data_IF_046882791208
#
_entry.id   IF_046882791208
#
_cell.length_a   1.000
_cell.length_b   1.000
_cell.length_c   1.000
_cell.angle_alpha   90.00
_cell.angle_beta   90.00
_cell.angle_gamma   90.00
#
_symmetry.space_group_name_H-M   'P 1'
#
loop_
_entity.id
_entity.type
_entity.pdbx_description
1 polymer ?
#
# COMPACT_ATOMS: atom_id res chain seq x y z
N UNK A 1 -14.21 -48.76 -9.81
CA UNK A 1 -13.20 -47.71 -9.64
C UNK A 1 -13.50 -46.42 -10.25
N UNK A 2 -14.02 -45.74 -11.18
CA UNK A 2 -14.25 -45.09 -12.02
C UNK A 2 -15.04 -43.74 -11.09
N UNK A 3 -16.29 -44.52 -10.86
CA UNK A 3 -17.49 -44.23 -9.93
C UNK A 3 -16.94 -43.04 -8.66
N UNK A 4 -16.52 -43.95 -7.88
CA UNK A 4 -15.59 -43.47 -6.91
C UNK A 4 -14.69 -41.93 -7.30
N UNK A 5 -13.68 -42.33 -8.57
CA UNK A 5 -13.15 -40.94 -8.75
C UNK A 5 -13.92 -39.99 -9.26
N UNK A 6 -15.10 -40.22 -10.09
CA UNK A 6 -15.66 -38.87 -10.39
C UNK A 6 -16.72 -37.96 -9.37
N UNK A 7 -16.99 -39.47 -8.32
CA UNK A 7 -17.64 -38.80 -7.66
C UNK A 7 -16.72 -37.66 -6.19
N UNK A 8 -15.80 -38.55 -6.10
CA UNK A 8 -14.38 -37.42 -5.34
C UNK A 8 -14.36 -36.28 -6.04
N UNK A 9 -14.25 -36.11 -7.71
CA UNK A 9 -14.02 -34.99 -8.31
C UNK A 9 -15.14 -33.38 -8.05
N UNK A 10 -16.18 -34.28 -8.31
CA UNK A 10 -17.39 -33.88 -8.05
C UNK A 10 -17.57 -33.35 -6.06
N UNK A 11 -17.21 -33.74 -5.53
CA UNK A 11 -17.15 -33.44 -3.91
C UNK A 11 -15.86 -32.26 -4.09
N UNK A 12 -15.18 -32.63 -4.65
CA UNK A 12 -13.31 -31.39 -4.92
C UNK A 12 -14.17 -30.09 -5.36
N UNK A 13 -14.72 -30.23 -6.65
CA UNK A 13 -15.25 -29.54 -7.39
C UNK A 13 -16.20 -27.92 -6.52
N UNK A 14 -17.11 -28.84 -5.85
CA UNK A 14 -18.33 -28.29 -5.07
C UNK A 14 -17.90 -27.88 -4.02
N UNK A 15 -16.73 -28.10 -3.33
CA UNK A 15 -15.75 -27.72 -2.21
C UNK A 15 -14.75 -26.41 -2.65
N UNK A 16 -14.32 -26.46 -3.47
CA UNK A 16 -13.47 -25.21 -4.09
C UNK A 16 -14.67 -23.94 -4.59
N UNK A 17 -15.80 -24.65 -5.07
CA UNK A 17 -16.51 -23.29 -5.64
C UNK A 17 -17.31 -22.60 -4.51
N UNK A 18 -17.72 -23.46 -3.17
CA UNK A 18 -18.20 -22.88 -2.25
C UNK A 18 -17.04 -21.79 -1.49
N UNK A 19 -16.21 -22.22 -1.30
CA UNK A 19 -14.71 -21.69 -0.56
C UNK A 19 -14.60 -20.75 -1.30
N UNK A 20 -14.20 -20.66 -2.88
CA UNK A 20 -13.98 -19.74 -3.67
C UNK A 20 -15.36 -18.44 -3.78
N UNK A 21 -16.80 -19.02 -3.54
CA UNK A 21 -17.60 -18.27 -3.74
C UNK A 21 -17.57 -17.39 -2.03
N UNK A 22 -17.26 -18.03 -1.70
CA UNK A 22 -17.30 -17.42 0.24
C UNK A 22 -16.34 -15.97 -0.12
N UNK A 23 -15.04 -16.02 -0.71
CA UNK A 23 -13.71 -14.82 -0.61
C UNK A 23 -15.18 -13.79 -1.34
N UNK A 24 -15.96 -14.25 -2.01
CA UNK A 24 -16.40 -12.52 -3.13
C UNK A 24 -17.57 -12.19 -1.64
N UNK A 25 -17.77 -12.41 -0.62
CA UNK A 25 -18.33 -11.73 0.05
C UNK A 25 -17.77 -10.72 1.07
N UNK A 26 -18.65 -9.66 0.97
CA UNK A 26 -18.63 -8.19 1.38
C UNK A 26 -19.27 -7.90 2.69
N UNK A 27 -18.33 -7.00 3.52
CA UNK A 27 -19.38 -6.25 4.48
C UNK A 27 -19.98 -4.93 4.32
N UNK A 28 -21.35 -4.57 4.36
CA UNK A 28 -21.83 -3.55 4.09
C UNK A 28 -22.51 -2.58 5.28
N UNK A 29 -21.88 -2.99 6.36
CA UNK A 29 -22.66 -2.30 7.36
C UNK A 29 -21.26 -1.22 7.44
N UNK A 30 -22.00 0.27 7.90
CA UNK A 30 -20.99 1.40 8.16
C UNK A 30 -20.55 1.25 9.86
N UNK A 31 -20.00 0.21 10.31
CA UNK A 31 -19.70 -0.40 11.30
C UNK A 31 -18.65 -1.29 11.69
N UNK A 32 -17.54 -0.56 13.19
CA UNK A 32 -16.32 -1.51 13.03
C UNK A 32 -16.74 -2.63 14.67
N UNK A 33 -16.25 -2.94 14.48
CA UNK A 33 -16.34 -4.28 15.54
C UNK A 33 -15.16 -3.80 16.54
N UNK A 34 -15.48 -4.05 18.25
CA UNK A 34 -14.39 -3.42 18.83
C UNK A 34 -14.03 -5.02 19.97
N UNK A 35 -13.31 -5.61 20.11
CA UNK A 35 -13.20 -6.84 20.48
C UNK A 35 -12.42 -7.31 21.65
N UNK A 36 -12.01 -7.77 22.61
CA UNK A 36 -10.91 -7.85 23.40
C UNK A 36 -10.91 -9.60 22.86
N UNK A 37 -9.13 -9.15 22.33
CA UNK A 37 -8.55 -10.85 21.90
C UNK A 37 -8.89 -11.63 22.80
N UNK A 38 -8.72 -13.11 22.35
CA UNK A 38 -9.15 -14.39 22.96
C UNK A 38 -8.18 -15.19 22.52
N UNK A 39 -8.74 -15.76 21.56
CA UNK A 39 -7.93 -16.98 20.88
C UNK A 39 -7.94 -16.32 18.83
N UNK A 40 -7.37 -16.97 17.94
CA UNK A 40 -7.10 -16.70 17.16
C UNK A 40 -8.20 -17.22 16.28
N UNK A 41 -8.47 -18.47 16.22
CA UNK A 41 -9.78 -19.14 16.26
C UNK A 41 -11.17 -18.28 16.08
N UNK A 42 -11.54 -17.13 17.45
CA UNK A 42 -12.50 -16.81 17.44
C UNK A 42 -12.29 -15.44 16.39
N UNK A 43 -11.06 -14.98 16.49
CA UNK A 43 -10.97 -13.85 15.38
C UNK A 43 -11.07 -14.54 14.16
N UNK A 44 -10.71 -15.35 13.65
CA UNK A 44 -11.00 -15.86 12.13
C UNK A 44 -12.55 -15.71 12.41
N UNK A 45 -13.09 -16.18 13.20
CA UNK A 45 -15.04 -16.22 13.24
C UNK A 45 -15.33 -14.57 12.94
N UNK A 46 -14.60 -13.85 13.51
CA UNK A 46 -15.38 -12.47 13.95
C UNK A 46 -15.09 -12.05 12.27
N UNK A 47 -13.47 -12.09 12.00
CA UNK A 47 -13.27 -11.59 10.50
C UNK A 47 -13.80 -12.18 9.43
N UNK A 48 -14.48 -13.13 9.86
CA UNK A 48 -15.14 -13.70 8.00
C UNK A 48 -16.87 -13.22 8.21
N UNK A 49 -16.83 -12.06 9.28
CA UNK A 49 -18.72 -11.14 9.00
C UNK A 49 -17.89 -10.07 7.73
N UNK A 50 -16.67 -9.95 7.49
CA UNK A 50 -15.91 -8.74 6.40
C UNK A 50 -16.49 -7.42 7.35
N UNK A 51 -16.49 -7.72 8.55
CA UNK A 51 -16.34 -6.10 9.03
C UNK A 51 -15.04 -5.51 9.40
N UNK A 52 -15.08 -4.51 9.42
CA UNK A 52 -13.66 -3.98 10.32
C UNK A 52 -13.56 -4.33 11.70
N UNK A 53 -12.57 -4.64 12.13
CA UNK A 53 -12.02 -5.00 13.83
C UNK A 53 -11.13 -4.44 14.42
N UNK A 54 -11.56 -3.56 15.51
CA UNK A 54 -10.45 -3.04 16.30
C UNK A 54 -9.92 -3.89 17.51
N UNK A 55 -8.69 -4.12 17.78
CA UNK A 55 -8.86 -5.29 19.10
C UNK A 55 -7.59 -4.16 19.68
N UNK A 56 -7.08 -4.62 21.50
CA UNK A 56 -5.81 -4.44 22.26
C UNK A 56 -5.14 -5.65 22.10
N UNK A 57 -3.94 -5.24 21.35
CA UNK A 57 -3.35 -6.45 21.33
C UNK A 57 -2.14 -6.68 21.96
N UNK A 58 -1.68 -5.04 22.75
CA UNK A 58 -0.53 -5.05 23.70
C UNK A 58 -0.70 -5.81 25.00
N UNK A 59 -2.14 -6.39 25.53
CA UNK A 59 -2.38 -7.03 26.20
C UNK A 59 -2.28 -8.25 26.59
N UNK A 60 -2.37 -8.67 25.52
CA UNK A 60 -2.01 -10.00 24.87
C UNK A 60 -0.28 -10.62 24.80
N UNK A 61 0.11 -9.52 24.07
CA UNK A 61 1.61 -9.99 23.57
C UNK A 61 2.41 -8.57 23.41
N UNK A 62 2.98 -8.03 24.65
CA UNK A 62 3.69 -6.80 24.59
C UNK A 62 5.17 -6.49 23.87
N UNK A 63 5.61 -7.50 23.66
CA UNK A 63 6.65 -7.74 23.72
C UNK A 63 6.91 -7.34 22.24
N UNK A 64 5.91 -7.85 21.19
CA UNK A 64 5.78 -6.91 19.82
C UNK A 64 5.87 -5.22 19.66
N UNK A 65 5.07 -5.09 20.59
CA UNK A 65 4.86 -3.20 20.39
C UNK A 65 6.21 -2.87 21.41
N UNK A 66 7.05 -3.85 21.95
CA UNK A 66 8.47 -3.20 22.48
C UNK A 66 9.26 -3.00 21.07
N UNK A 67 9.55 -3.93 20.27
CA UNK A 67 10.21 -4.24 19.30
C UNK A 67 9.92 -3.19 18.19
N UNK A 68 8.61 -2.94 17.86
CA UNK A 68 7.84 -1.65 16.94
C UNK A 68 8.37 -0.49 17.64
N UNK A 69 9.14 -0.13 18.45
CA UNK A 69 9.27 1.34 18.52
C UNK A 69 10.41 1.63 17.50
N UNK A 70 9.87 2.75 17.56
CA UNK A 70 10.92 4.00 16.44
C UNK A 70 12.74 3.88 16.57
N UNK A 71 12.79 4.25 18.01
CA UNK A 71 14.08 3.58 18.35
C UNK A 71 14.87 2.08 18.11
N UNK A 72 13.69 1.55 18.32
CA UNK A 72 14.71 -0.01 17.59
C UNK A 72 14.32 0.32 16.58
N UNK A 73 13.95 0.62 15.47
CA UNK A 73 13.72 0.39 14.26
C UNK A 73 15.44 1.47 13.74
N UNK A 74 15.75 2.40 14.49
CA UNK A 74 17.20 2.60 13.74
C UNK A 74 18.27 1.85 13.83
N UNK A 75 17.74 0.73 14.49
CA UNK A 75 19.28 -0.56 14.17
C UNK A 75 19.39 -0.62 12.64
N UNK A 76 18.10 -0.56 11.72
CA UNK A 76 18.11 -0.92 10.41
C UNK A 76 17.80 0.48 9.37
N UNK A 77 18.26 1.11 10.04
CA UNK A 77 18.79 2.64 9.45
C UNK A 77 19.66 2.69 7.91
N UNK A 78 20.00 1.24 8.02
CA UNK A 78 20.94 1.16 6.62
C UNK A 78 20.46 1.01 5.26
N UNK A 79 19.26 0.42 5.75
CA UNK A 79 18.31 -0.63 4.35
C UNK A 79 17.33 0.56 3.72
N UNK A 80 17.32 0.30 3.24
CA UNK A 80 16.06 0.69 1.84
C UNK A 80 14.72 0.53 2.12
N UNK A 81 14.09 1.63 2.19
CA UNK A 81 12.25 1.64 2.22
C UNK A 81 11.86 2.37 0.82
N UNK A 82 10.78 2.03 0.71
CA UNK A 82 10.23 2.52 -0.62
C UNK A 82 9.34 4.14 -0.10
N UNK A 83 9.82 5.01 -0.42
CA UNK A 83 9.29 5.89 -0.56
C UNK A 83 8.62 6.76 -1.74
N UNK A 84 7.25 6.93 -1.22
CA UNK A 84 6.11 7.57 -1.98
C UNK A 84 5.79 8.76 -1.67
N UNK A 85 5.84 10.34 -2.75
CA UNK A 85 4.92 11.52 -2.49
C UNK A 85 3.47 10.96 -2.95
N UNK A 86 2.70 11.34 -1.86
CA UNK A 86 1.31 11.98 -2.03
C UNK A 86 0.88 12.65 -2.31
N UNK A 87 1.96 14.22 -2.85
CA UNK A 87 1.32 14.89 -3.70
C UNK A 87 0.67 14.99 -4.99
N UNK A 88 -0.04 15.72 -5.34
CA UNK A 88 -1.34 15.24 -6.08
C UNK A 88 -2.00 13.81 -6.74
N UNK A 89 -2.15 12.81 -5.71
CA UNK A 89 -2.73 11.64 -5.94
C UNK A 89 -4.39 12.04 -5.98
N UNK A 90 -4.94 12.77 -6.12
CA UNK A 90 -6.10 12.92 -5.94
C UNK A 90 -6.62 13.12 -8.17
N UNK A 91 -5.03 13.51 -8.66
CA UNK A 91 -4.98 13.01 -10.25
C UNK A 91 -5.76 12.25 -10.61
N UNK A 92 -5.87 12.25 -11.63
CA UNK A 92 -6.42 10.92 -12.68
C UNK A 92 -5.01 9.87 -13.27
N UNK A 93 -3.83 10.90 -13.78
CA UNK A 93 -2.31 10.31 -13.69
C UNK A 93 -1.80 10.08 -12.90
N UNK A 94 -2.24 10.73 -11.90
CA UNK A 94 -0.85 9.64 -10.33
C UNK A 94 -0.26 8.96 -10.50
N UNK A 95 0.92 8.18 -10.36
CA UNK A 95 1.60 7.45 -10.32
C UNK A 95 1.59 6.87 -8.96
N UNK A 96 1.75 5.36 -9.28
CA UNK A 96 1.74 5.12 -7.54
C UNK A 96 4.01 4.92 -7.38
N UNK A 97 4.75 5.12 -7.92
CA UNK A 97 5.58 4.99 -7.82
C UNK A 97 6.57 5.32 -7.00
N UNK A 98 7.32 4.83 -6.52
CA UNK A 98 8.20 4.82 -5.24
C UNK A 98 9.46 5.35 -5.57
N UNK A 99 10.44 5.62 -4.41
CA UNK A 99 11.65 6.07 -5.06
C UNK A 99 12.64 5.32 -3.60
N UNK A 100 13.27 4.31 -4.08
CA UNK A 100 14.34 3.54 -2.60
C UNK A 100 15.08 4.56 -1.96
N UNK A 101 15.12 5.10 -0.89
CA UNK A 101 15.80 5.92 0.30
C UNK A 101 16.31 5.11 1.66
N UNK A 102 17.11 5.16 1.91
CA UNK A 102 17.74 4.71 3.27
C UNK A 102 16.49 5.18 4.34
N UNK A 103 16.64 3.98 5.17
CA UNK A 103 15.22 4.64 6.62
C UNK A 103 15.75 5.91 7.10
N UNK A 104 16.84 5.99 7.16
CA UNK A 104 17.28 7.12 8.58
C UNK A 104 16.82 8.19 7.15
N UNK A 105 17.61 8.31 5.88
CA UNK A 105 17.07 8.98 5.19
C UNK A 105 15.66 9.77 4.75
N UNK A 106 14.89 8.93 4.94
CA UNK A 106 13.70 8.92 4.67
C UNK A 106 13.00 9.20 6.57
N UNK A 107 13.54 8.83 7.36
CA UNK A 107 13.14 9.39 8.68
C UNK A 107 13.09 10.92 8.81
N UNK A 108 14.61 11.46 8.31
CA UNK A 108 14.77 13.13 8.09
C UNK A 108 14.04 14.12 7.33
N UNK A 109 14.11 13.16 6.51
CA UNK A 109 12.62 13.39 5.00
C UNK A 109 11.13 13.95 5.73
N UNK A 110 10.55 12.65 6.52
CA UNK A 110 9.80 12.90 7.08
C UNK A 110 9.18 14.25 8.23
N UNK A 111 10.64 14.13 8.60
CA UNK A 111 10.08 15.13 10.20
C UNK A 111 10.74 16.41 9.75
N UNK A 112 11.23 16.53 8.44
CA UNK A 112 11.24 18.01 8.25
C UNK A 112 10.26 18.22 6.43
N UNK A 113 9.13 17.43 6.73
CA UNK A 113 8.21 17.51 6.00
C UNK A 113 6.85 18.45 6.73
N UNK A 114 6.89 19.52 6.49
CA UNK A 114 5.95 20.60 6.42
C UNK A 114 4.62 20.59 5.64
N UNK A 115 4.16 19.96 4.80
CA UNK A 115 3.43 19.60 3.77
C UNK A 115 2.70 18.26 3.67
N UNK A 116 3.00 17.50 4.37
CA UNK A 116 2.58 15.93 4.52
C UNK A 116 2.80 15.10 3.63
N UNK A 117 3.45 15.55 2.77
CA UNK A 117 3.50 14.44 1.64
C UNK A 117 3.83 12.78 1.15
N UNK A 118 5.19 13.22 1.96
CA UNK A 118 6.03 11.24 2.55
C UNK A 118 5.26 10.03 3.00
N UNK A 119 5.15 9.43 1.80
CA UNK A 119 4.44 7.88 3.01
C UNK A 119 5.94 6.93 2.67
N UNK A 120 5.78 5.45 3.48
CA UNK A 120 6.31 4.51 3.16
C UNK A 120 6.05 3.55 3.01
N UNK A 121 5.24 2.45 2.43
CA UNK A 121 4.70 1.75 1.85
C UNK A 121 5.59 0.72 1.31
N UNK A 122 4.81 -1.02 1.36
CA UNK A 122 5.18 -2.00 0.42
C UNK A 122 6.60 -2.62 0.63
N UNK A 123 7.47 -2.41 1.69
CA UNK A 123 8.32 -2.40 2.15
C UNK A 123 8.70 -3.78 2.46
N UNK A 124 8.45 -5.23 1.61
CA UNK A 124 8.43 -6.27 1.86
C UNK A 124 10.22 -6.84 1.73
N UNK A 125 10.70 -6.19 0.87
CA UNK A 125 12.45 -5.84 0.74
C UNK A 125 13.29 -5.39 2.04
N UNK A 126 12.81 -4.71 2.71
CA UNK A 126 13.36 -4.02 3.71
C UNK A 126 12.93 -5.11 5.12
N UNK A 127 12.18 -5.68 4.79
CA UNK A 127 11.45 -7.02 6.35
C UNK A 127 12.39 -7.77 6.09
N UNK A 128 12.83 -8.24 4.61
CA UNK A 128 13.59 -9.36 4.20
C UNK A 128 14.77 -9.25 4.51
N UNK A 129 15.75 -7.63 4.34
CA UNK A 129 16.85 -7.68 4.25
C UNK A 129 17.46 -7.41 5.51
N UNK A 130 16.85 -6.84 6.73
CA UNK A 130 16.46 -6.11 7.46
C UNK A 130 16.79 -7.61 8.79
N UNK A 131 16.12 -8.84 8.48
CA UNK A 131 16.07 -9.86 9.41
C UNK A 131 15.01 -9.96 10.36
N UNK A 132 14.13 -8.81 10.37
CA UNK A 132 12.93 -8.44 10.87
C UNK A 132 11.61 -9.60 10.27
N UNK A 133 11.67 -10.39 9.19
CA UNK A 133 11.13 -11.05 8.88
C UNK A 133 10.50 -12.15 10.00
N UNK A 134 11.77 -12.81 10.94
CA UNK A 134 11.42 -13.91 11.62
C UNK A 134 10.66 -13.21 13.17
N UNK A 135 11.03 -12.09 13.10
CA UNK A 135 10.15 -11.10 14.53
C UNK A 135 8.62 -11.26 14.31
N UNK A 136 8.33 -10.89 12.49
CA UNK A 136 6.98 -10.74 12.27
C UNK A 136 6.27 -11.86 11.98
N UNK A 137 7.17 -13.30 11.93
CA UNK A 137 6.61 -14.43 12.07
C UNK A 137 5.85 -14.59 13.55
N UNK A 138 6.45 -14.03 14.57
CA UNK A 138 5.87 -14.50 15.97
C UNK A 138 4.41 -13.86 15.92
N UNK A 139 3.67 -13.42 15.41
CA UNK A 139 2.40 -12.30 15.12
C UNK A 139 1.54 -14.14 14.40
N UNK A 140 2.07 -14.79 13.92
CA UNK A 140 1.28 -16.04 12.74
C UNK A 140 0.58 -16.75 13.76
N UNK A 141 0.57 -17.08 15.13
CA UNK A 141 0.33 -18.00 16.17
C UNK A 141 -0.81 -17.37 16.10
N UNK A 142 -1.23 -15.58 16.73
CA UNK A 142 -2.67 -15.02 16.76
C UNK A 142 -3.36 -14.60 16.11
N UNK A 143 -2.92 -14.10 14.55
CA UNK A 143 -3.29 -13.88 13.43
C UNK A 143 -3.70 -14.46 12.31
N UNK A 144 -2.69 -15.16 12.07
CA UNK A 144 -2.66 -16.25 10.51
C UNK A 144 -3.84 -17.04 10.75
N UNK A 145 -5.05 -17.16 9.74
CA UNK A 145 -5.47 -17.89 9.26
C UNK A 145 -5.05 -19.75 8.60
N UNK A 146 -6.15 -20.36 9.43
CA UNK A 146 -5.65 -21.84 8.61
C UNK A 146 -5.80 -21.78 7.36
N UNK A 147 -5.01 -22.64 6.47
CA UNK A 147 -4.85 -22.73 4.98
C UNK A 147 -4.25 -21.70 4.56
N UNK A 148 -3.17 -20.95 4.73
CA UNK A 148 -2.48 -19.72 4.79
C UNK A 148 -1.62 -20.20 3.33
N UNK A 149 -1.58 -19.86 2.57
CA UNK A 149 -0.49 -20.15 1.47
C UNK A 149 0.55 -19.13 1.26
N UNK A 150 0.20 -17.90 1.41
CA UNK A 150 0.66 -16.45 1.12
C UNK A 150 0.81 -15.57 2.54
N UNK A 151 1.78 -15.40 2.87
CA UNK A 151 2.07 -14.25 4.01
C UNK A 151 2.72 -13.52 3.23
N UNK A 152 2.56 -12.02 3.54
CA UNK A 152 3.72 -10.73 3.33
C UNK A 152 3.07 -10.27 4.92
N UNK A 153 4.79 -9.10 5.34
CA UNK A 153 5.07 -8.20 5.92
C UNK A 153 4.98 -6.64 5.10
N UNK A 154 4.69 -5.89 5.72
CA UNK A 154 4.94 -4.56 5.45
C UNK A 154 4.87 -3.79 6.33
N UNK A 155 6.24 -2.67 6.24
CA UNK A 155 6.23 -1.52 7.42
C UNK A 155 5.56 -0.02 6.65
N UNK A 156 4.70 0.73 7.10
CA UNK A 156 3.68 1.66 7.29
C UNK A 156 4.66 2.96 7.91
N UNK A 157 4.44 4.04 7.35
CA UNK A 157 5.29 5.20 8.16
C UNK A 157 4.68 6.46 7.10
N UNK A 158 4.53 7.34 7.71
CA UNK A 158 4.80 8.53 6.94
C UNK A 158 4.84 10.19 7.65
N UNK A 159 5.24 11.43 6.98
CA UNK A 159 5.27 12.64 7.71
C UNK A 159 3.71 12.83 8.55
N UNK A 160 4.06 13.68 9.38
CA UNK A 160 3.41 14.34 10.26
C UNK A 160 2.22 14.88 9.39
N UNK A 161 0.65 14.21 9.59
CA UNK A 161 0.07 14.80 8.93
C UNK A 161 -0.60 14.11 7.38
N UNK A 162 0.53 13.39 6.82
CA UNK A 162 0.57 12.57 5.63
C UNK A 162 0.04 11.04 5.61
N UNK A 163 -1.10 11.40 4.33
CA UNK A 163 -2.23 10.10 4.18
C UNK A 163 -2.10 9.28 2.70
N UNK A 164 -2.33 8.28 3.12
CA UNK A 164 -2.50 7.13 2.07
C UNK A 164 -3.39 7.31 1.20
N UNK A 165 -3.74 7.37 -0.16
CA UNK A 165 -4.69 7.38 -0.85
C UNK A 165 -5.98 6.41 -0.69
N UNK A 166 -7.22 7.14 -1.30
CA UNK A 166 -7.62 6.13 -0.76
C UNK A 166 -8.08 4.79 -1.51
N UNK A 167 -8.17 3.76 -1.27
CA UNK A 167 -8.02 2.36 -1.95
C UNK A 167 -8.59 1.47 -1.31
N UNK A 168 -8.93 0.22 -1.81
CA UNK A 168 -9.49 -0.97 -1.20
C UNK A 168 -8.20 -2.05 -1.78
N UNK A 169 -8.31 -2.92 -0.91
CA UNK A 169 -7.18 -4.43 -1.26
C UNK A 169 -7.83 -5.60 -1.90
N UNK A 170 -7.54 -6.71 -1.81
CA UNK A 170 -8.27 -8.05 -2.45
C UNK A 170 -7.90 -8.76 -1.22
N UNK A 171 -6.71 -8.47 -0.53
CA UNK A 171 -6.29 -10.01 0.86
C UNK A 171 -7.42 -10.66 1.14
N UNK A 172 -7.18 -11.68 1.65
CA UNK A 172 -7.86 -12.18 2.17
C UNK A 172 -7.96 -11.79 4.23
N UNK A 173 -6.69 -11.74 4.29
CA UNK A 173 -6.79 -10.70 5.76
C UNK A 173 -5.64 -9.70 5.71
N UNK A 174 -5.91 -8.58 6.07
CA UNK A 174 -5.10 -7.37 6.15
C UNK A 174 -4.92 -7.16 7.55
N UNK A 175 -4.55 -6.80 8.52
CA UNK A 175 -4.10 -6.67 10.09
C UNK A 175 -2.66 -5.30 10.02
N UNK A 176 -3.01 -4.06 10.80
CA UNK A 176 -2.53 -3.07 10.61
C UNK A 176 -1.77 -3.16 12.41
N UNK A 177 -1.03 -3.21 13.03
CA UNK A 177 -0.76 -3.10 14.14
C UNK A 177 0.16 -2.22 14.07
N UNK A 178 -0.51 -1.17 15.06
CA UNK A 178 0.09 0.09 15.74
C UNK A 178 0.96 0.20 16.49
N UNK A 179 2.58 0.10 16.13
CA UNK A 179 3.52 0.17 17.21
C UNK A 179 3.97 1.49 17.91
N UNK A 180 4.12 2.84 17.36
CA UNK A 180 3.89 3.87 17.81
C UNK A 180 3.40 4.90 17.59
N UNK A 181 3.23 5.82 18.36
CA UNK A 181 2.27 6.68 18.45
C UNK A 181 0.79 6.61 17.84
N UNK A 182 -0.02 7.39 16.84
CA UNK A 182 -1.40 6.89 16.96
C UNK A 182 -1.25 6.92 15.21
N UNK A 183 -2.43 6.61 14.57
CA UNK A 183 -2.79 7.29 12.99
C UNK A 183 -4.54 7.05 12.93
N UNK A 184 -5.22 7.53 12.19
CA UNK A 184 -6.23 7.93 11.81
C UNK A 184 -6.80 7.06 10.87
N UNK A 185 -8.07 6.70 10.90
CA UNK A 185 -8.49 5.84 9.80
C UNK A 185 -9.53 6.16 9.34
N UNK A 186 -9.83 6.55 7.87
CA UNK A 186 -11.06 6.76 7.10
C UNK A 186 -11.27 5.51 6.14
N UNK A 187 -12.26 4.94 6.85
CA UNK A 187 -13.21 3.84 6.17
C UNK A 187 -14.62 3.66 5.48
N UNK A 188 -14.62 3.43 4.24
CA UNK A 188 -16.36 3.35 4.07
C UNK A 188 -16.23 1.63 3.13
N UNK A 189 -17.86 1.16 3.15
CA UNK A 189 -17.70 -0.38 2.50
C UNK A 189 -17.83 -0.08 1.47
N UNK A 190 -17.61 -1.30 0.30
CA UNK A 190 -17.31 -1.56 -0.85
C UNK A 190 -18.23 -0.80 -1.69
N UNK A 191 -20.01 -0.90 -0.98
CA UNK A 191 -21.07 -0.56 -1.43
C UNK A 191 -20.67 1.34 -1.98
N UNK A 192 -19.95 1.65 -1.46
CA UNK A 192 -19.36 3.62 -1.95
C UNK A 192 -18.97 3.89 -3.07
N UNK A 193 -18.51 2.50 -3.68
CA UNK A 193 -17.41 2.38 -4.37
C UNK A 193 -18.52 3.12 -6.67
N UNK A 194 -19.60 2.75 -6.24
CA UNK A 194 -20.23 3.71 -7.31
C UNK A 194 -20.39 5.64 -7.04
N UNK A 195 -19.79 5.57 -5.63
CA UNK A 195 -19.49 7.31 -6.01
C UNK A 195 -18.01 7.33 -5.78
N UNK A 196 -16.64 6.44 -6.21
CA UNK A 196 -15.83 6.89 -5.79
C UNK A 196 -14.64 7.15 -6.99
N UNK A 197 -15.45 6.36 -8.26
CA UNK A 197 -14.61 6.63 -9.12
C UNK A 197 -13.46 5.98 -9.46
N UNK A 198 -13.65 4.68 -8.79
CA UNK A 198 -12.32 3.83 -8.44
C UNK A 198 -11.96 3.91 -9.95
N UNK A 199 -10.39 3.34 -9.85
CA UNK A 199 -9.42 3.23 -10.76
C UNK A 199 -8.69 1.94 -10.55
N UNK A 200 -8.34 1.14 -11.32
CA UNK A 200 -7.22 -0.06 -11.07
C UNK A 200 -6.28 0.11 -11.94
N UNK A 201 -4.84 0.62 -10.72
CA UNK A 201 -3.58 0.56 -11.52
C UNK A 201 -2.74 -1.40 -11.87
N UNK A 202 -2.72 -1.87 -12.82
CA UNK A 202 -2.24 -3.17 -12.33
C UNK A 202 -1.15 -3.07 -12.11
N UNK A 203 -0.22 -2.22 -12.67
CA UNK A 203 1.30 -1.88 -12.70
C UNK A 203 2.05 -2.07 -10.94
N UNK A 204 0.89 -1.14 -10.80
CA UNK A 204 1.25 -1.59 -8.71
C UNK A 204 0.06 -2.37 -8.08
N UNK A 205 -0.38 -3.38 -9.08
CA UNK A 205 -1.32 -3.95 -8.43
C UNK A 205 -2.31 -3.31 -7.07
N UNK A 206 -2.35 -1.76 -7.44
CA UNK A 206 -3.48 -0.85 -6.80
C UNK A 206 -4.91 -0.47 -6.90
N UNK A 207 -5.62 -0.67 -6.28
CA UNK A 207 -7.41 -0.21 -6.91
C UNK A 207 -7.58 1.14 -5.63
N UNK A 208 -7.50 2.51 -5.97
CA UNK A 208 -7.25 3.44 -5.90
C UNK A 208 -8.62 4.25 -6.38
N UNK A 209 -9.04 5.95 -5.76
CA UNK A 209 -9.79 6.19 -5.66
C UNK A 209 -9.31 7.91 -5.97
N UNK A 210 -9.86 8.80 -6.93
CA UNK A 210 -8.80 10.07 -6.94
C UNK A 210 -9.47 11.25 -5.77
N UNK A 211 -10.27 10.24 -5.29
CA UNK A 211 -10.93 11.24 -4.07
C UNK A 211 -10.03 11.17 -3.00
N UNK A 212 -10.24 12.81 -2.66
CA UNK A 212 -9.46 13.09 -1.12
C UNK A 212 -10.32 13.02 -0.31
N UNK A 213 -10.42 12.53 0.75
CA UNK A 213 -11.75 11.85 1.87
C UNK A 213 -10.95 12.84 3.39
N UNK A 214 -9.75 13.59 2.94
CA UNK A 214 -9.29 14.17 4.42
C UNK A 214 -9.78 15.65 3.54
N UNK A 215 -9.53 16.21 2.59
CA UNK A 215 -9.73 17.52 1.89
C UNK A 215 -10.28 17.74 0.94
N UNK A 216 -12.04 17.65 1.57
CA UNK A 216 -12.68 17.70 0.19
C UNK A 216 -13.11 18.79 -0.63
N UNK A 217 -12.23 19.48 -0.23
CA UNK A 217 -12.01 21.19 -1.52
C UNK A 217 -11.37 20.41 -2.29
N UNK A 218 -10.44 19.64 -2.20
CA UNK A 218 -8.97 19.14 -3.11
C UNK A 218 -9.87 18.47 -4.41
N UNK A 219 -10.93 17.88 -4.13
CA UNK A 219 -11.60 17.11 -5.25
C UNK A 219 -12.32 18.08 -6.35
N UNK A 220 -12.07 18.02 -7.42
CA UNK A 220 -12.55 18.57 -8.43
C UNK A 220 -13.86 18.41 -8.50
N UNK A 221 -14.70 19.72 -8.97
CA UNK A 221 -15.77 19.94 -9.26
C UNK A 221 -16.75 18.81 -9.59
N UNK A 222 -16.45 17.45 -10.38
CA UNK A 222 -16.75 16.77 -10.98
C UNK A 222 -17.17 15.99 -10.18
N UNK A 223 -16.62 15.79 -9.28
CA UNK A 223 -16.64 14.83 -7.69
C UNK A 223 -17.49 15.32 -6.53
N UNK A 224 -18.06 16.91 -6.76
CA UNK A 224 -18.65 16.96 -5.61
C UNK A 224 -20.25 16.31 -4.68
N UNK A 225 -20.76 15.80 -6.07
CA UNK A 225 -22.02 15.62 -5.87
C UNK A 225 -21.96 13.95 -5.05
N UNK A 226 -21.07 13.39 -5.59
CA UNK A 226 -20.94 12.36 -5.38
C UNK A 226 -20.64 11.66 -4.04
N UNK A 227 -18.98 12.70 -3.77
CA UNK A 227 -18.95 12.78 -2.34
C UNK A 227 -19.63 12.62 -1.65
N UNK A 228 -20.44 13.60 -1.25
CA UNK A 228 -21.56 14.14 -0.34
C UNK A 228 -22.18 13.02 -0.45
N UNK A 229 -22.50 11.94 -0.73
CA UNK A 229 -23.27 10.64 -0.73
C UNK A 229 -22.70 9.72 -0.04
N UNK A 230 -21.10 9.75 0.18
CA UNK A 230 -20.20 8.75 0.89
C UNK A 230 -20.20 9.15 1.93
N UNK A 231 -20.58 8.30 2.65
CA UNK A 231 -20.26 7.86 4.39
C UNK A 231 -18.99 7.09 4.93
N UNK A 232 -18.41 7.80 5.71
CA UNK A 232 -16.83 7.54 6.17
C UNK A 232 -17.51 6.80 7.92
N UNK A 233 -16.73 5.78 8.52
CA UNK A 233 -16.47 6.09 9.58
C UNK A 233 -15.16 6.59 9.40
N UNK A 234 -14.62 7.40 10.75
CA UNK A 234 -13.17 7.90 11.38
C UNK A 234 -13.33 7.34 12.15
N UNK A 235 -11.71 7.01 13.05
CA UNK A 235 -11.70 7.11 14.23
C UNK A 235 -10.05 6.61 14.20
N UNK A 236 -9.56 6.59 15.46
CA UNK A 236 -8.04 6.62 15.71
C UNK A 236 -8.02 5.23 16.40
N UNK A 237 -6.57 4.59 16.11
CA UNK A 237 -5.96 3.64 16.06
C UNK A 237 -4.63 3.90 17.52
N UNK A 238 -4.95 3.32 18.41
CA UNK A 238 -3.41 4.23 19.33
C UNK A 238 -2.62 3.19 19.08
N UNK A 239 -1.36 2.98 19.44
CA UNK A 239 -0.33 2.28 19.95
C UNK A 239 -0.50 1.50 20.69
N UNK A 240 -0.30 0.32 20.12
CA UNK A 240 -0.88 -1.28 21.26
C UNK A 240 -2.18 -2.00 20.64
N UNK A 241 -2.68 -1.28 19.27
CA UNK A 241 -4.16 -1.80 18.70
C UNK A 241 -3.51 -2.43 17.60
N UNK A 242 -4.67 -3.10 17.24
CA UNK A 242 -4.38 -4.03 15.51
C UNK A 242 -5.83 -3.83 15.20
N UNK A 243 -5.87 -3.11 13.80
CA UNK A 243 -6.83 -3.05 12.85
C UNK A 243 -6.79 -4.09 11.80
N UNK A 244 -7.96 -4.40 11.97
CA UNK A 244 -8.25 -5.78 10.86
C UNK A 244 -8.73 -5.06 9.56
N UNK A 245 -8.52 -4.87 8.43
CA UNK A 245 -9.34 -4.13 7.12
C UNK A 245 -9.69 -5.51 6.64
N UNK A 246 -10.89 -5.84 6.08
CA UNK A 246 -11.45 -6.35 5.51
C UNK A 246 -11.17 -6.08 4.08
N UNK A 247 -11.26 -7.33 3.16
CA UNK A 247 -11.15 -7.42 1.49
C UNK A 247 -12.37 -6.36 1.38
N UNK A 248 -12.15 -5.58 -0.07
CA UNK A 248 -12.98 -4.45 -0.54
C UNK A 248 -13.02 -3.64 0.12
N UNK A 249 -12.68 -3.25 1.43
CA UNK A 249 -13.27 -2.26 2.14
C UNK A 249 -12.32 -0.71 1.53
N UNK A 250 -12.85 -0.14 1.40
CA UNK A 250 -12.13 1.44 1.16
C UNK A 250 -11.76 2.22 1.84
N UNK A 251 -10.22 2.36 2.07
CA UNK A 251 -9.63 3.03 3.47
C UNK A 251 -7.92 3.64 3.32
N UNK A 252 -8.11 4.67 4.10
CA UNK A 252 -7.49 5.55 4.06
C UNK A 252 -6.63 6.28 5.31
N UNK A 253 -5.63 5.94 5.50
CA UNK A 253 -4.61 6.19 7.00
C UNK A 253 -3.84 7.40 6.50
N UNK A 254 -4.43 7.99 7.81
CA UNK A 254 -3.63 9.44 8.28
C UNK A 254 -2.24 9.40 9.59
N UNK A 255 -1.21 9.55 9.49
CA UNK A 255 -0.29 9.58 10.13
C UNK A 255 -0.23 10.68 10.99
N UNK A 256 -0.57 10.67 12.55
CA UNK A 256 -0.16 11.82 13.26
C UNK A 256 0.87 12.34 13.68
N UNK A 257 1.81 11.68 13.56
CA UNK A 257 3.34 11.82 13.81
C UNK A 257 4.25 11.37 12.92
N UNK A 258 5.12 12.07 12.36
CA UNK A 258 6.54 11.30 11.80
C UNK A 258 7.00 9.98 12.43
N UNK A 259 6.47 9.83 13.30
CA UNK A 259 7.36 8.50 14.09
C UNK A 259 6.02 7.73 14.52
N UNK A 260 4.82 7.73 13.61
CA UNK A 260 3.97 6.92 13.67
C UNK A 260 3.93 5.83 12.92
N UNK A 261 4.77 4.64 13.36
CA UNK A 261 4.82 3.66 13.09
C UNK A 261 3.87 2.16 13.12
N UNK A 262 3.76 1.75 11.47
CA UNK A 262 2.57 0.61 11.53
C UNK A 262 3.07 -0.84 10.68
N UNK A 263 2.79 -2.11 11.51
CA UNK A 263 2.90 -2.79 11.20
C UNK A 263 2.16 -3.65 10.25
N UNK A 264 2.03 -3.88 8.80
CA UNK A 264 1.24 -4.74 8.19
C UNK A 264 1.69 -6.21 7.81
N UNK A 265 0.66 -6.74 8.35
CA UNK A 265 0.38 -8.52 8.41
C UNK A 265 -0.55 -9.11 7.34
N UNK A 266 -0.18 -9.58 6.36
CA UNK A 266 -1.37 -9.86 5.22
C UNK A 266 -1.01 -11.47 4.88
N UNK A 267 -2.63 -11.75 4.62
CA UNK A 267 -2.33 -13.29 4.61
C UNK A 267 -3.45 -13.73 3.56
N UNK A 268 -3.03 -14.65 2.69
CA UNK A 268 -4.10 -15.45 1.56
C UNK A 268 -3.83 -16.58 1.50
N UNK A 269 -5.31 -17.58 1.71
CA UNK A 269 -5.80 -18.79 1.29
C UNK A 269 -5.50 -19.14 0.04
N UNK A 270 -5.72 -20.39 -0.52
CA UNK A 270 -5.57 -20.93 -1.77
C UNK A 270 -6.97 -20.28 -2.24
N UNK A 271 -8.04 -20.48 -1.88
CA UNK A 271 -9.77 -20.25 -2.09
C UNK A 271 -9.13 -18.83 -2.76
N UNK A 272 -8.79 -17.53 -2.41
CA UNK A 272 -8.62 -16.17 -2.23
C UNK A 272 -7.81 -16.09 -3.25
N UNK A 273 -6.51 -16.63 -3.61
CA UNK A 273 -5.77 -16.39 -4.73
C UNK A 273 -6.65 -16.98 -5.84
N UNK A 274 -7.29 -18.20 -6.19
CA UNK A 274 -8.24 -18.56 -6.90
C UNK A 274 -9.37 -17.34 -7.57
N UNK A 275 -9.95 -16.99 -6.36
CA UNK A 275 -10.64 -15.83 -6.23
C UNK A 275 -9.94 -14.60 -7.34
N UNK A 276 -9.40 -13.96 -6.57
CA UNK A 276 -8.48 -12.99 -7.57
C UNK A 276 -7.08 -13.15 -8.79
N UNK A 277 -7.81 -14.63 -9.30
CA UNK A 277 -7.14 -15.15 -10.33
C UNK A 277 -7.18 -14.02 -11.44
N UNK A 278 -8.04 -13.63 -12.30
CA UNK A 278 -8.34 -12.50 -13.22
C UNK A 278 -7.22 -11.46 -12.43
N UNK A 279 -7.54 -10.46 -11.84
CA UNK A 279 -6.53 -9.94 -11.64
C UNK A 279 -5.38 -9.79 -11.13
N UNK A 280 -5.39 -10.86 -10.50
CA UNK A 280 -3.72 -11.25 -10.95
C UNK A 280 -3.04 -11.74 -12.37
N UNK A 281 -3.46 -12.14 -13.05
CA UNK A 281 -3.20 -12.35 -13.92
C UNK A 281 -2.78 -11.22 -15.23
N UNK A 282 -3.97 -9.99 -14.94
CA UNK A 282 -3.98 -8.77 -15.46
C UNK A 282 -2.11 -8.24 -14.88
N UNK A 283 -2.20 -8.12 -13.45
CA UNK A 283 -0.96 -7.72 -12.74
C UNK A 283 0.22 -8.58 -13.38
N UNK A 284 0.34 -9.71 -13.66
CA UNK A 284 1.35 -10.32 -14.19
C UNK A 284 1.61 -9.88 -15.86
N UNK A 285 0.56 -10.07 -16.38
CA UNK A 285 0.86 -9.42 -17.66
C UNK A 285 1.26 -7.99 -18.05
N UNK A 286 0.86 -7.08 -17.04
CA UNK A 286 1.50 -5.82 -17.24
C UNK A 286 2.83 -5.82 -16.52
N UNK A 287 3.59 -6.43 -15.80
CA UNK A 287 4.60 -6.61 -15.39
C UNK A 287 5.62 -7.21 -16.72
N UNK A 288 4.57 -8.07 -17.63
CA UNK A 288 5.43 -8.36 -18.70
C UNK A 288 5.89 -7.62 -20.15
N UNK A 289 4.97 -6.32 -19.67
CA UNK A 289 4.53 -5.24 -20.67
C UNK A 289 6.12 -4.38 -20.91
N UNK A 290 6.47 -4.51 -22.44
CA UNK A 290 7.82 -4.10 -22.17
C UNK A 290 7.55 -2.62 -22.49
N UNK A 291 6.45 -2.55 -22.95
CA UNK A 291 6.27 -0.44 -23.21
C UNK A 291 6.22 0.20 -22.00
N UNK A 292 6.24 -0.41 -20.36
CA UNK A 292 6.07 0.29 -19.45
C UNK A 292 7.78 0.36 -19.03
N UNK A 293 8.04 -0.85 -19.67
CA UNK A 293 9.86 -1.08 -18.94
C UNK A 293 11.20 -0.56 -20.04
N UNK A 294 10.53 0.65 -21.39
CA UNK A 294 11.45 1.21 -21.84
C UNK A 294 11.38 2.75 -21.14
N UNK A 295 12.35 2.62 -20.43
CA UNK A 295 13.18 4.15 -20.08
C UNK A 295 14.07 4.10 -21.25
N UNK A 296 13.86 5.52 -21.85
CA UNK A 296 15.27 5.81 -23.07
C UNK A 296 16.52 5.83 -21.93
N UNK A 297 17.41 4.93 -22.18
CA UNK A 297 18.65 5.17 -21.31
C UNK A 297 19.40 6.27 -22.61
N UNK A 298 19.80 6.93 -22.17
CA UNK A 298 20.94 8.23 -22.95
C UNK A 298 22.07 7.45 -22.71
N UNK A 299 23.02 6.95 -23.27
CA UNK A 299 24.16 6.78 -23.06
C UNK A 299 24.96 7.97 -23.42
N UNK A 300 25.04 7.80 -22.40
CA UNK A 300 26.62 9.09 -22.02
C UNK A 300 28.04 8.76 -22.72
N UNK A 301 28.14 9.01 -23.60
CA UNK A 301 29.49 8.98 -24.47
C UNK A 301 30.04 9.15 -23.24
N UNK A 302 30.96 8.26 -23.26
CA UNK A 302 32.22 8.12 -22.51
C UNK A 302 33.66 8.74 -23.47
N UNK A 303 33.53 9.93 -23.82
CA UNK A 303 34.79 10.36 -24.23
C UNK A 303 35.72 10.97 -23.38
N UNK A 304 36.58 10.66 -23.03
CA UNK A 304 37.53 10.44 -22.36
C UNK A 304 38.14 11.76 -22.45
N UNK A 305 37.86 12.84 -21.47
CA UNK A 305 38.51 13.78 -20.90
C UNK A 305 39.44 14.43 -21.16
N UNK A 306 39.79 14.98 -22.87
CA UNK A 306 41.41 15.22 -22.47
C UNK A 306 41.75 15.99 -21.90
N UNK A 307 42.55 15.98 -21.31
CA UNK A 307 43.41 17.15 -20.27
C UNK A 307 43.67 17.71 -21.17
N UNK A 308 43.79 18.65 -22.10
CA UNK A 308 44.40 20.29 -22.23
C UNK A 308 45.15 21.11 -21.08
N UNK A 309 46.17 20.61 -20.76
CA UNK A 309 46.73 21.72 -20.11
C UNK A 309 47.72 22.38 -20.91
N UNK A 310 47.50 23.73 -21.37
CA UNK A 310 48.78 24.47 -21.92
C UNK A 310 48.47 25.31 -22.78
N UNK A 311 47.69 26.43 -23.20
CA UNK A 311 48.04 27.81 -23.57
C UNK A 311 47.17 28.69 -23.51
N UNK A 312 47.51 29.64 -22.80
CA UNK A 312 47.36 31.89 -23.29
C UNK A 312 47.51 31.78 -24.79
N UNK A 313 46.62 32.75 -25.01
CA UNK A 313 46.33 33.79 -25.48
C UNK A 313 45.13 34.37 -26.84
N UNK A 314 44.91 35.29 -26.64
CA UNK A 314 44.56 36.28 -27.91
C UNK A 314 42.97 36.28 -28.36
N UNK A 315 41.87 36.96 -28.14
CA UNK A 315 41.00 38.10 -28.63
C UNK A 315 40.58 37.89 -29.20
N UNK A 316 38.89 38.24 -29.63
CA UNK A 316 38.27 38.95 -29.90
C UNK A 316 36.63 38.27 -30.75
N UNK A 317 35.38 38.11 -30.73
CA UNK A 317 34.48 38.27 -31.89
C UNK A 317 33.38 37.43 -31.41
N UNK A 318 32.48 38.60 -30.29
CA UNK A 318 31.06 38.21 -31.13
C UNK A 318 30.51 37.52 -31.95
N UNK A 319 29.59 36.67 -31.07
CA UNK A 319 28.34 36.69 -32.13
C UNK A 319 27.11 35.73 -31.37
N UNK A 320 25.68 36.37 -30.93
CA UNK A 320 24.91 35.71 -30.00
C UNK A 320 24.55 34.33 -30.43
N UNK A 321 24.06 33.27 -29.59
CA UNK A 321 23.69 32.33 -29.54
C UNK A 321 21.89 32.36 -29.96
N UNK A 322 21.36 31.83 -30.68
CA UNK A 322 20.03 31.69 -31.49
C UNK A 322 19.39 30.86 -30.00
N UNK A 323 17.91 31.43 -29.75
CA UNK A 323 17.54 30.43 -29.13
C UNK A 323 16.63 29.34 -30.21
N UNK A 324 17.06 28.04 -29.62
CA UNK A 324 15.88 26.94 -30.76
C UNK A 324 15.27 26.94 -29.79
N UNK A 325 13.90 27.78 -30.15
CA UNK A 325 12.33 27.43 -29.85
C UNK A 325 11.72 26.31 -30.01
N UNK A 326 12.13 24.91 -29.24
CA UNK A 326 10.67 23.42 -29.50
C UNK A 326 9.21 24.19 -29.42
N UNK A 327 8.94 23.88 -30.75
CA UNK A 327 7.82 23.46 -30.32
C UNK A 327 6.48 22.44 -29.92
N UNK A 328 5.69 22.19 -29.16
CA UNK A 328 5.16 21.43 -29.09
C UNK A 328 3.67 20.49 -29.94
N UNK A 329 4.56 19.56 -30.40
CA UNK A 329 3.36 19.13 -31.64
C UNK A 329 2.84 18.23 -31.12
N UNK A 330 1.56 18.37 -31.09
CA UNK A 330 0.47 17.18 -32.10
C UNK A 330 0.35 16.11 -32.02
N UNK A 331 -0.61 15.27 -31.24
CA UNK A 331 -0.86 14.59 -31.69
C UNK A 331 -2.57 14.30 -31.18
N UNK A 332 -3.43 14.03 -32.44
CA UNK A 332 -4.82 14.09 -32.88
C UNK A 332 -4.46 12.61 -33.57
N UNK A 333 -5.42 11.93 -33.16
CA UNK A 333 -6.22 10.97 -33.84
C UNK A 333 -5.95 9.75 -32.78
#
# INVERSE_FOLDING_TARGET
MEFYITFFIFILIIFLYVHIMAQYKKGEDLEIYEMDYTTNTQLQEICNSKQPVLFNFKTVYPEVFTDLDSATFLKHSSYDVKVRDTAGMTMSNWCADSVPLKYDSFRRLAAADSNAHFITEDNLEFIEESGLYSEFEELNPYLKPSLTVQTKYDLLQGSEGAYTPLRYHTDERRFYAVGAEKIVVKMTPYRSRKYLAGTTDFAAYEFRSPIDPWNPANNGAKYTHDIEKVKYLEFEVLAGYILYIPPYWWYSIKYSSADSLVLGAIYNSLPRILANSWDLTQYYLQQDNTSVKVTKTIALDSSPIKNNDNKQDEVAGSSNPEEIIVDPLQYVE
#
